data_IF_150092274839
#
_entry.id   IF_150092274839
#
_cell.length_a   1.000
_cell.length_b   1.000
_cell.length_c   1.000
_cell.angle_alpha   90.00
_cell.angle_beta   90.00
_cell.angle_gamma   90.00
#
_symmetry.space_group_name_H-M   'P 1'
#
loop_
_entity.id
_entity.type
_entity.pdbx_description
1 polymer ?
#
# COMPACT_ATOMS: atom_id res chain seq x y z
N UNK A 1 -11.74 4.28 42.70
CA UNK A 1 -11.71 4.13 41.09
C UNK A 1 -11.87 2.72 40.93
N UNK A 2 -13.34 2.04 40.07
CA UNK A 2 -12.53 1.07 39.25
C UNK A 2 -12.30 1.07 38.33
N UNK A 3 -10.99 0.28 38.16
CA UNK A 3 -10.22 0.13 36.13
C UNK A 3 -11.10 -0.70 35.51
N UNK A 4 -11.82 -0.33 34.89
CA UNK A 4 -12.46 -1.29 34.14
C UNK A 4 -11.23 -1.72 33.04
N UNK A 5 -10.89 -2.91 33.46
CA UNK A 5 -10.73 -4.27 32.48
C UNK A 5 -11.47 -4.49 31.38
N UNK A 6 -11.14 -3.83 29.92
CA UNK A 6 -11.48 -3.81 29.10
C UNK A 6 -10.92 -5.30 28.32
N UNK A 7 -11.86 -6.29 28.53
CA UNK A 7 -11.78 -7.90 27.96
C UNK A 7 -11.85 -7.56 26.20
N UNK A 8 -10.51 -7.20 25.86
CA UNK A 8 -10.74 -7.47 24.49
C UNK A 8 -10.91 -8.73 23.98
N UNK A 9 -11.84 -8.94 22.64
CA UNK A 9 -12.59 -10.01 22.51
C UNK A 9 -11.60 -10.81 21.63
N UNK A 10 -10.87 -12.18 21.59
CA UNK A 10 -10.31 -13.19 20.84
C UNK A 10 -10.71 -12.49 19.51
N UNK A 11 -11.54 -12.32 19.07
CA UNK A 11 -11.57 -11.63 17.47
C UNK A 11 -10.84 -10.22 17.59
N UNK A 12 -11.60 -9.28 18.03
CA UNK A 12 -10.27 -8.27 18.17
C UNK A 12 -8.41 -8.30 18.18
N UNK A 13 -8.46 -9.42 19.18
CA UNK A 13 -6.84 -9.71 19.30
C UNK A 13 -5.97 -10.23 18.11
N UNK A 14 -7.35 -11.38 17.29
CA UNK A 14 -6.48 -12.21 15.80
C UNK A 14 -7.00 -10.87 14.99
N UNK A 15 -7.34 -9.85 14.34
CA UNK A 15 -7.92 -8.97 14.02
C UNK A 15 -6.35 -7.97 14.40
N UNK A 16 -6.05 -7.50 15.47
CA UNK A 16 -4.78 -6.80 16.03
C UNK A 16 -3.11 -7.58 15.42
N UNK A 17 -3.19 -8.80 15.34
CA UNK A 17 -2.54 -9.92 15.04
C UNK A 17 -2.11 -10.01 13.14
N UNK A 18 -3.44 -9.45 12.96
CA UNK A 18 -3.46 -9.70 11.28
C UNK A 18 -2.81 -8.41 10.72
N UNK A 19 -3.09 -7.09 11.18
CA UNK A 19 -2.88 -6.07 11.23
C UNK A 19 -1.32 -5.83 11.49
N UNK A 20 -0.71 -6.37 12.56
CA UNK A 20 0.99 -6.01 12.51
C UNK A 20 1.76 -6.98 12.05
N UNK A 21 0.93 -8.41 11.19
CA UNK A 21 1.84 -9.42 10.46
C UNK A 21 1.76 -8.37 9.09
N UNK A 22 0.56 -7.79 8.91
CA UNK A 22 1.03 -7.20 7.81
C UNK A 22 1.78 -5.85 7.26
N UNK A 23 1.75 -5.61 8.44
CA UNK A 23 2.75 -4.42 8.90
C UNK A 23 3.82 -4.78 9.17
N UNK A 24 4.48 -6.05 9.00
CA UNK A 24 5.94 -6.33 9.04
C UNK A 24 5.74 -6.68 7.52
N UNK A 25 5.22 -7.13 7.08
CA UNK A 25 5.56 -7.19 5.49
C UNK A 25 5.54 -6.36 4.70
N UNK A 26 5.48 -5.00 5.01
CA UNK A 26 5.12 -3.65 4.25
C UNK A 26 6.71 -3.38 4.67
N UNK A 27 6.33 -2.85 5.81
CA UNK A 27 8.22 -2.58 6.55
C UNK A 27 9.25 -3.44 6.04
N UNK A 28 10.00 -2.76 5.37
CA UNK A 28 11.60 -2.82 5.27
C UNK A 28 11.89 -3.20 6.84
N UNK A 29 13.11 -4.51 6.64
CA UNK A 29 13.43 -4.91 7.72
C UNK A 29 15.46 -4.65 7.50
N UNK A 30 15.75 -4.99 8.61
CA UNK A 30 17.27 -4.27 8.47
C UNK A 30 18.06 -5.43 8.04
N UNK A 31 17.71 -6.78 7.73
CA UNK A 31 17.96 -7.48 6.90
C UNK A 31 18.02 -7.36 5.54
N UNK A 32 16.80 -6.59 5.25
CA UNK A 32 16.38 -6.42 3.96
C UNK A 32 17.34 -5.38 3.59
N UNK A 33 17.44 -4.39 4.39
CA UNK A 33 18.75 -3.50 3.73
C UNK A 33 19.92 -3.99 3.32
N UNK A 34 20.39 -4.53 4.00
CA UNK A 34 21.73 -5.60 3.90
C UNK A 34 21.72 -5.95 2.65
N UNK A 35 20.45 -7.02 2.36
CA UNK A 35 20.87 -7.82 0.77
C UNK A 35 20.57 -6.74 -0.13
N UNK A 36 19.62 -5.50 0.14
CA UNK A 36 19.89 -4.70 -0.73
C UNK A 36 21.29 -4.04 -1.11
N UNK A 37 21.68 -3.42 -0.30
CA UNK A 37 22.87 -3.42 -0.73
C UNK A 37 24.15 -4.24 -1.18
N UNK A 38 24.19 -4.92 -1.33
CA UNK A 38 24.76 -6.33 -1.99
C UNK A 38 24.42 -6.78 -3.08
N UNK A 39 23.07 -6.65 -3.34
CA UNK A 39 22.44 -6.82 -4.57
C UNK A 39 22.89 -5.72 -5.42
N UNK A 40 22.41 -4.73 -5.09
CA UNK A 40 22.81 -2.77 -5.63
C UNK A 40 24.27 -2.97 -6.32
N UNK A 41 25.07 -3.47 -5.54
CA UNK A 41 26.43 -3.50 -5.32
C UNK A 41 26.79 -4.86 -6.46
N UNK A 42 26.20 -5.67 -6.37
CA UNK A 42 26.65 -7.08 -7.24
C UNK A 42 25.67 -5.77 -8.53
N UNK A 43 24.42 -5.55 -8.95
CA UNK A 43 24.43 -5.11 -10.16
C UNK A 43 24.70 -4.37 -11.19
N UNK A 44 25.17 -3.06 -10.33
CA UNK A 44 26.46 -2.27 -10.92
C UNK A 44 27.64 -3.18 -11.16
N UNK A 45 27.83 -4.35 -11.23
CA UNK A 45 29.05 -5.03 -12.18
C UNK A 45 28.93 -6.10 -13.13
N UNK A 46 27.62 -6.33 -13.18
CA UNK A 46 27.11 -7.27 -14.50
C UNK A 46 25.55 -6.84 -14.81
N UNK A 47 25.44 -6.13 -16.23
CA UNK A 47 24.80 -5.90 -17.40
C UNK A 47 23.30 -5.29 -16.80
N UNK A 48 23.28 -4.53 -17.90
CA UNK A 48 22.03 -3.77 -18.04
C UNK A 48 20.93 -4.59 -18.40
N UNK A 49 20.48 -5.04 -17.70
CA UNK A 49 19.29 -6.35 -17.96
C UNK A 49 17.82 -6.20 -16.71
N UNK A 50 17.18 -5.71 -17.28
CA UNK A 50 15.70 -5.99 -16.44
C UNK A 50 15.44 -4.16 -16.00
N UNK A 51 15.26 -2.90 -16.52
CA UNK A 51 14.96 -2.24 -15.55
C UNK A 51 13.45 -2.38 -14.57
N UNK A 52 12.70 -3.69 -14.82
CA UNK A 52 11.83 -3.92 -13.52
C UNK A 52 12.05 -4.41 -12.68
N UNK A 53 13.29 -5.45 -12.43
CA UNK A 53 13.50 -6.03 -11.45
C UNK A 53 14.34 -5.15 -10.18
N UNK A 54 14.86 -4.20 -11.11
CA UNK A 54 15.13 -2.35 -10.08
C UNK A 54 14.02 -1.58 -10.15
N UNK A 55 12.98 -1.65 -10.35
CA UNK A 55 12.06 -0.83 -9.94
C UNK A 55 11.28 -1.84 -9.04
N UNK A 56 10.82 -2.83 -8.87
CA UNK A 56 10.31 -3.69 -8.04
C UNK A 56 11.24 -3.56 -6.28
N UNK A 57 12.87 -3.48 -6.56
CA UNK A 57 13.43 -3.25 -5.49
C UNK A 57 12.99 -1.44 -4.84
N UNK A 58 13.31 -1.17 -5.75
CA UNK A 58 12.89 0.65 -5.37
C UNK A 58 11.50 0.56 -4.72
N UNK A 59 10.58 0.03 -4.99
CA UNK A 59 9.36 0.10 -4.73
C UNK A 59 9.07 -0.53 -3.31
N UNK A 60 9.88 -1.25 -2.35
CA UNK A 60 10.13 -1.87 -1.52
C UNK A 60 11.05 -1.24 -0.60
N UNK A 61 11.82 -0.04 -0.67
CA UNK A 61 12.63 0.90 0.16
C UNK A 61 12.47 2.11 0.18
N UNK A 62 12.79 3.12 1.03
CA UNK A 62 12.75 4.11 1.04
C UNK A 62 14.06 5.22 0.30
N UNK A 63 13.09 6.21 -0.42
CA UNK A 63 13.59 6.92 -1.52
C UNK A 63 15.13 7.34 -1.06
N UNK A 64 15.90 8.14 -1.73
CA UNK A 64 17.09 8.93 -1.78
C UNK A 64 16.55 9.80 -0.77
N UNK A 65 17.08 10.47 0.43
CA UNK A 65 16.93 11.33 1.50
C UNK A 65 16.70 12.53 0.76
N UNK A 66 17.63 13.13 -0.54
CA UNK A 66 17.44 14.01 -0.90
C UNK A 66 15.65 14.25 -1.78
N UNK A 67 15.17 13.08 -2.76
CA UNK A 67 14.01 13.34 -3.00
C UNK A 67 12.91 13.29 -1.77
N UNK A 68 13.02 12.98 -1.13
CA UNK A 68 11.97 12.37 -0.02
C UNK A 68 11.84 14.32 0.77
N UNK A 69 13.56 14.90 0.92
CA UNK A 69 13.31 16.37 1.38
C UNK A 69 12.23 17.04 0.09
N UNK A 70 12.85 16.65 -0.31
CA UNK A 70 12.23 17.43 -2.27
C UNK A 70 10.24 17.39 -2.11
N UNK A 71 9.76 16.45 -1.91
CA UNK A 71 8.41 16.07 -1.25
C UNK A 71 7.90 16.86 -0.23
N UNK A 72 8.86 16.86 0.82
CA UNK A 72 8.06 17.19 2.51
C UNK A 72 8.40 18.91 1.75
N UNK A 73 9.21 19.55 0.97
CA UNK A 73 9.79 20.75 1.02
C UNK A 73 8.81 21.52 -0.35
N UNK A 74 8.25 20.38 -1.12
CA UNK A 74 7.80 21.46 -2.21
C UNK A 74 5.87 20.75 -2.56
N UNK A 75 5.82 19.86 -1.28
CA UNK A 75 3.92 20.18 -0.88
C UNK A 75 3.56 21.45 -1.34
N UNK A 76 2.66 21.73 -2.09
CA UNK A 76 1.71 22.86 -2.10
C UNK A 76 0.85 22.80 -0.65
N UNK A 77 0.33 24.11 -0.65
CA UNK A 77 -0.81 24.50 0.52
C UNK A 77 -1.90 23.26 0.75
N UNK A 78 -2.18 22.70 -0.60
CA UNK A 78 -3.55 22.11 -0.46
C UNK A 78 -3.47 20.75 -0.68
N UNK A 79 -1.98 19.94 -0.59
CA UNK A 79 -1.29 18.92 -0.71
C UNK A 79 -1.18 18.10 -1.69
N UNK A 80 -0.87 18.94 -2.61
CA UNK A 80 -0.32 18.69 -4.56
C UNK A 80 1.01 18.67 -4.47
N UNK A 81 2.24 17.92 -5.52
CA UNK A 81 3.17 18.22 -6.17
C UNK A 81 3.13 18.77 -7.05
N UNK A 82 3.88 19.71 -7.36
CA UNK A 82 3.51 20.27 -8.66
C UNK A 82 4.03 19.92 -9.87
N UNK A 83 5.33 18.86 -9.56
CA UNK A 83 5.76 17.53 -10.71
C UNK A 83 5.16 16.84 -11.36
N UNK A 84 3.51 16.84 -10.77
CA UNK A 84 2.57 15.77 -11.05
C UNK A 84 1.45 16.53 -11.92
N UNK A 85 1.25 15.94 -13.06
CA UNK A 85 -0.07 16.40 -13.84
C UNK A 85 -1.21 15.46 -13.53
N UNK A 86 -2.07 16.47 -12.01
CA UNK A 86 -3.39 16.38 -11.95
C UNK A 86 -4.50 15.90 -12.96
N UNK A 87 -4.04 16.70 -14.38
CA UNK A 87 -5.23 16.81 -15.27
C UNK A 87 -4.84 15.54 -16.56
N UNK A 88 -4.17 14.64 -15.96
CA UNK A 88 -3.41 13.66 -16.99
C UNK A 88 -4.85 12.68 -17.14
N UNK A 89 -4.95 12.01 -18.03
CA UNK A 89 -5.65 11.67 -18.87
C UNK A 89 -5.61 10.30 -19.45
N UNK A 90 -4.29 9.71 -19.83
CA UNK A 90 -4.07 8.50 -19.98
C UNK A 90 -4.20 7.32 -19.81
N UNK A 91 -4.83 6.07 -20.19
CA UNK A 91 -5.08 5.12 -19.62
C UNK A 91 -3.76 4.03 -19.04
N UNK A 92 -2.82 4.23 -19.68
CA UNK A 92 -1.26 3.79 -18.96
C UNK A 92 -0.29 4.85 -18.70
N UNK A 93 0.21 4.86 -17.86
CA UNK A 93 0.77 5.76 -16.73
C UNK A 93 0.27 6.92 -16.20
N UNK A 94 -0.93 6.76 -16.30
CA UNK A 94 -1.60 8.06 -15.59
C UNK A 94 -0.62 8.22 -14.25
N UNK A 95 -0.62 9.40 -14.10
CA UNK A 95 0.46 10.36 -13.25
C UNK A 95 -0.16 10.79 -12.22
N UNK A 96 -1.34 10.80 -11.95
CA UNK A 96 -1.88 11.10 -10.43
C UNK A 96 -1.71 10.16 -9.75
N UNK A 97 -1.66 8.18 -9.97
CA UNK A 97 -0.96 7.51 -9.55
C UNK A 97 0.38 7.65 -8.44
N UNK A 98 0.92 8.38 -9.03
CA UNK A 98 2.10 8.88 -8.30
C UNK A 98 2.23 9.68 -6.97
N UNK A 99 1.00 10.28 -6.99
CA UNK A 99 0.02 11.28 -5.70
C UNK A 99 0.65 9.84 -4.56
N UNK A 100 -0.41 8.68 -4.86
CA UNK A 100 -0.58 7.72 -3.98
C UNK A 100 0.72 6.82 -3.69
N UNK A 101 1.73 6.87 -4.67
CA UNK A 101 2.92 5.88 -4.04
C UNK A 101 4.07 7.00 -3.16
N UNK A 102 3.39 8.11 -3.22
CA UNK A 102 4.61 9.29 -2.40
C UNK A 102 4.04 9.10 -0.67
N UNK A 103 2.43 8.97 -1.03
CA UNK A 103 1.45 8.83 0.17
C UNK A 103 2.35 7.75 1.12
N UNK A 104 2.15 6.76 0.24
CA UNK A 104 2.63 5.18 1.04
C UNK A 104 4.49 5.66 1.11
N UNK A 105 4.76 6.16 0.31
CA UNK A 105 6.57 6.03 0.74
C UNK A 105 6.68 6.85 1.71
N UNK A 106 6.06 7.65 2.11
CA UNK A 106 6.40 8.61 3.53
C UNK A 106 5.63 7.81 4.49
N UNK A 107 4.61 7.54 4.02
CA UNK A 107 3.90 6.51 5.30
C UNK A 107 5.12 5.73 5.92
N UNK A 108 5.78 5.00 5.01
CA UNK A 108 6.94 3.63 5.18
C UNK A 108 8.03 4.36 6.22
N UNK A 109 8.22 5.80 5.22
CA UNK A 109 9.39 5.95 6.48
C UNK A 109 8.96 6.83 7.59
N UNK A 110 7.75 7.32 7.68
CA UNK A 110 7.38 7.49 9.27
C UNK A 110 7.24 6.45 10.01
N UNK A 111 6.59 5.57 9.43
CA UNK A 111 6.14 4.10 10.30
C UNK A 111 7.48 3.26 10.55
N UNK A 112 9.09 3.55 10.04
CA UNK A 112 9.55 2.50 10.07
C UNK A 112 10.82 2.90 11.31
N UNK A 113 10.57 2.50 12.36
CA UNK A 113 11.78 2.32 13.39
C UNK A 113 13.27 2.64 13.06
N UNK A 114 13.75 3.89 13.57
CA UNK A 114 15.53 4.04 12.90
C UNK A 114 15.66 4.64 11.83
N UNK A 115 14.24 4.89 11.16
CA UNK A 115 14.54 6.35 9.89
C UNK A 115 14.13 7.61 10.56
N UNK A 116 15.20 8.30 9.80
CA UNK A 116 15.28 9.78 10.40
C UNK A 116 13.64 10.54 10.50
N UNK A 117 12.74 9.99 10.04
CA UNK A 117 11.32 10.33 9.87
C UNK A 117 10.44 9.73 11.10
N UNK A 118 10.92 8.90 11.34
CA UNK A 118 10.33 7.82 12.10
C UNK A 118 9.55 8.84 13.12
N UNK A 119 7.80 9.15 13.07
CA UNK A 119 6.90 9.53 13.54
C UNK A 119 7.29 11.24 13.71
N UNK A 120 7.97 11.88 12.78
CA UNK A 120 8.62 12.90 12.82
C UNK A 120 7.10 13.90 12.49
N UNK A 121 6.50 15.20 12.80
CA UNK A 121 5.31 16.18 12.71
C UNK A 121 5.36 16.57 11.35
N UNK A 122 6.58 17.11 11.16
CA UNK A 122 6.83 17.62 9.63
C UNK A 122 5.96 16.89 8.98
N UNK A 123 6.54 15.18 8.64
CA UNK A 123 6.37 14.11 8.07
C UNK A 123 4.63 13.85 8.13
N UNK A 124 4.21 13.70 8.89
CA UNK A 124 2.54 13.23 9.23
C UNK A 124 1.95 14.69 8.84
N UNK A 125 2.36 15.96 8.81
CA UNK A 125 1.73 16.79 8.27
C UNK A 125 1.32 16.83 7.28
N UNK A 126 2.63 16.63 5.93
CA UNK A 126 2.55 16.37 4.36
C UNK A 126 1.52 15.11 3.91
N UNK A 127 1.76 13.97 5.06
CA UNK A 127 1.07 12.87 4.78
C UNK A 127 -0.83 13.08 4.92
N UNK A 128 -0.71 14.09 6.21
CA UNK A 128 -2.69 14.46 6.16
C UNK A 128 -3.15 15.00 5.08
N UNK A 129 -2.12 16.55 4.93
CA UNK A 129 -2.47 16.94 3.55
C UNK A 129 -2.69 16.57 2.45
N UNK A 130 -1.75 15.33 1.87
CA UNK A 130 -1.86 14.55 0.91
C UNK A 130 -3.31 13.65 0.64
N UNK A 131 -3.06 13.29 1.59
CA UNK A 131 -4.86 12.39 2.06
C UNK A 131 -6.13 13.21 1.78
N UNK A 132 -5.98 14.21 2.46
CA UNK A 132 -7.19 14.97 2.33
C UNK A 132 -7.02 15.63 1.09
N UNK A 133 -6.33 15.86 0.22
CA UNK A 133 -6.37 16.46 -0.89
C UNK A 133 -7.30 15.14 -1.82
N UNK A 134 -6.64 14.10 -1.50
CA UNK A 134 -6.83 12.57 -2.63
C UNK A 134 -8.32 12.13 -1.90
N UNK A 135 -9.02 12.59 -0.81
CA UNK A 135 -9.82 12.24 -0.87
C UNK A 135 -11.10 13.03 -1.32
N UNK A 136 -10.74 14.49 -1.07
CA UNK A 136 -11.43 15.55 -1.61
C UNK A 136 -11.69 15.74 -2.89
N UNK A 137 -10.64 15.37 -3.75
CA UNK A 137 -10.91 15.47 -5.27
C UNK A 137 -10.76 13.74 -6.26
N UNK A 138 -11.05 13.11 -5.35
CA UNK A 138 -11.35 11.54 -5.98
C UNK A 138 -10.68 11.64 -7.28
N UNK A 139 -9.36 11.46 -7.45
CA UNK A 139 -9.14 11.13 -8.98
C UNK A 139 -9.49 9.91 -9.69
N UNK A 140 -10.00 10.18 -10.86
CA UNK A 140 -10.39 8.75 -11.15
C UNK A 140 -9.82 8.58 -13.24
N UNK A 141 -8.82 7.71 -12.82
CA UNK A 141 -8.65 7.13 -13.95
C UNK A 141 -8.95 6.61 -15.32
N UNK A 142 -9.20 6.78 -16.57
CA UNK A 142 -10.13 5.87 -18.01
C UNK A 142 -10.10 4.55 -17.47
N UNK A 143 -8.64 3.40 -17.26
CA UNK A 143 -8.53 2.70 -17.05
C UNK A 143 -8.87 2.07 -15.61
N UNK A 144 -9.79 1.31 -15.81
CA UNK A 144 -10.62 0.82 -14.39
C UNK A 144 -9.71 0.09 -13.74
N UNK A 145 -8.30 -0.60 -13.87
CA UNK A 145 -6.94 -1.35 -13.14
C UNK A 145 -6.84 -0.36 -12.39
N UNK A 146 -6.59 1.29 -12.83
CA UNK A 146 -6.10 1.79 -11.63
C UNK A 146 -7.33 2.29 -10.64
N UNK A 147 -8.34 2.23 -10.76
CA UNK A 147 -9.90 2.62 -10.06
C UNK A 147 -9.72 1.47 -8.77
N UNK A 148 -9.71 0.69 -9.41
CA UNK A 148 -10.18 -0.67 -8.99
C UNK A 148 -9.31 -1.65 -7.66
N UNK A 149 -7.92 -1.82 -8.30
CA UNK A 149 -6.64 -2.28 -8.15
C UNK A 149 -5.53 -1.48 -7.93
N UNK A 150 -4.78 -0.76 -8.59
CA UNK A 150 -3.88 0.07 -8.41
C UNK A 150 -3.54 0.79 -7.28
N UNK A 151 -4.71 2.02 -7.13
CA UNK A 151 -5.08 2.82 -6.26
C UNK A 151 -5.29 2.23 -4.88
N UNK A 152 -6.51 1.08 -5.21
CA UNK A 152 -6.84 0.71 -3.22
C UNK A 152 -5.23 -0.25 -3.14
N UNK A 153 -4.77 -0.95 -3.69
CA UNK A 153 -3.54 -1.67 -3.38
C UNK A 153 -2.53 -0.94 -2.59
N UNK A 154 -1.85 0.49 -3.63
CA UNK A 154 -1.04 1.26 -3.40
C UNK A 154 -1.34 1.97 -1.80
N UNK A 155 -2.85 2.51 -1.84
CA UNK A 155 -3.10 3.36 -0.83
C UNK A 155 -3.68 2.40 0.55
N UNK A 156 -3.91 1.56 0.49
CA UNK A 156 -4.65 0.23 1.17
C UNK A 156 -3.16 0.04 2.00
N UNK A 157 -2.10 -0.09 1.86
CA UNK A 157 -1.09 -0.71 2.46
C UNK A 157 -0.52 0.50 3.37
N UNK A 158 -0.42 2.22 2.93
CA UNK A 158 -0.20 3.51 3.58
C UNK A 158 -1.72 3.41 4.55
N UNK A 159 -2.88 3.15 4.48
CA UNK A 159 -3.83 3.48 5.41
C UNK A 159 -3.31 2.15 6.65
N UNK A 160 -3.44 0.74 6.20
CA UNK A 160 -2.97 0.47 7.20
C UNK A 160 -2.02 0.73 8.35
N UNK A 161 -0.95 1.18 7.54
CA UNK A 161 0.59 1.27 8.30
C UNK A 161 -0.40 2.84 9.03
N UNK A 162 -0.34 4.06 8.74
CA UNK A 162 -0.99 5.07 8.99
C UNK A 162 -2.11 4.90 9.77
N UNK A 163 -3.15 3.69 10.35
CA UNK A 163 -4.31 3.80 10.93
C UNK A 163 -4.54 4.55 12.43
N UNK A 164 -3.03 4.57 13.06
CA UNK A 164 -3.20 4.88 14.66
C UNK A 164 -3.18 6.66 14.54
N UNK A 165 -2.92 6.99 13.24
CA UNK A 165 -2.93 8.76 13.07
C UNK A 165 -4.17 9.21 12.21
N UNK A 166 -4.87 8.48 11.54
CA UNK A 166 -6.22 9.00 11.10
C UNK A 166 -6.58 9.44 12.00
N UNK A 167 -7.50 10.62 10.86
CA UNK A 167 -9.15 11.23 11.92
C UNK A 167 -9.71 10.31 11.17
N UNK A 168 -10.96 10.54 12.17
CA UNK A 168 -12.56 9.85 11.55
C UNK A 168 -12.98 9.99 10.37
N UNK A 169 -12.36 11.15 9.55
CA UNK A 169 -12.66 11.89 8.34
C UNK A 169 -12.18 10.97 7.62
N UNK A 170 -10.81 11.10 7.44
CA UNK A 170 -10.06 9.92 7.09
C UNK A 170 -9.92 8.64 6.90
N UNK A 171 -10.28 8.30 7.60
CA UNK A 171 -10.49 6.67 7.85
C UNK A 171 -11.71 6.33 6.80
N UNK A 172 -12.39 7.32 7.04
CA UNK A 172 -13.84 7.16 6.35
C UNK A 172 -13.48 7.31 4.59
N UNK A 173 -12.99 8.32 4.61
CA UNK A 173 -12.10 8.41 3.09
C UNK A 173 -11.53 7.18 2.57
N UNK A 174 -10.52 6.52 3.73
CA UNK A 174 -9.68 5.57 3.32
C UNK A 174 -10.70 4.31 3.14
N UNK A 175 -11.50 3.95 4.00
CA UNK A 175 -12.73 2.84 3.28
C UNK A 175 -13.45 3.14 2.09
N UNK A 176 -13.93 4.40 1.71
CA UNK A 176 -14.58 5.04 0.69
C UNK A 176 -13.67 4.50 -0.72
N UNK A 177 -12.25 4.65 -0.81
CA UNK A 177 -11.10 4.00 -1.71
C UNK A 177 -11.17 2.96 -1.98
N UNK A 178 -10.97 2.25 -0.55
CA UNK A 178 -11.27 0.78 -0.95
C UNK A 178 -12.11 0.12 -0.92
N UNK A 179 -13.90 0.68 -1.00
CA UNK A 179 -15.03 -0.03 -1.72
C UNK A 179 -15.00 -0.11 -3.35
N UNK A 180 -13.69 0.85 -4.03
CA UNK A 180 -13.77 0.66 -5.67
C UNK A 180 -13.35 -0.75 -5.71
N UNK A 181 -12.69 -1.58 -4.43
CA UNK A 181 -12.86 -3.20 -4.90
C UNK A 181 -13.31 -4.28 -4.27
N UNK A 182 -13.53 -4.89 -5.35
CA UNK A 182 -14.82 -5.69 -5.26
C UNK A 182 -14.76 -7.32 -5.43
N UNK A 183 -15.09 -8.01 -5.00
CA UNK A 183 -14.62 -9.69 -5.41
C UNK A 183 -15.18 -9.66 -6.71
N UNK A 184 -14.43 -10.72 -7.20
CA UNK A 184 -14.52 -10.56 -9.01
C UNK A 184 -13.15 -10.98 -9.82
N UNK A 185 -13.72 -11.52 -11.06
CA UNK A 185 -12.46 -11.90 -11.82
C UNK A 185 -11.96 -12.75 -11.78
N UNK A 186 -10.48 -13.73 -12.39
CA UNK A 186 -9.55 -14.98 -12.24
C UNK A 186 -8.20 -14.42 -12.06
N UNK A 187 -7.72 -15.57 -11.97
CA UNK A 187 -6.13 -15.17 -11.53
C UNK A 187 -6.04 -13.92 -10.40
N UNK A 188 -4.73 -13.43 -11.17
CA UNK A 188 -4.03 -12.39 -10.76
C UNK A 188 -4.90 -11.64 -10.38
N UNK A 189 -5.87 -11.23 -11.31
CA UNK A 189 -6.53 -9.89 -10.65
C UNK A 189 -8.00 -10.08 -9.55
N UNK A 190 -8.17 -11.32 -9.44
CA UNK A 190 -8.91 -11.93 -8.51
C UNK A 190 -8.23 -11.68 -6.86
N UNK A 191 -7.11 -12.09 -6.94
CA UNK A 191 -5.73 -12.33 -6.00
C UNK A 191 -5.93 -10.73 -5.35
N UNK A 192 -5.58 -9.38 -6.35
CA UNK A 192 -5.56 -8.32 -6.27
C UNK A 192 -6.58 -7.59 -5.27
N UNK A 193 -7.76 -8.44 -6.48
CA UNK A 193 -8.49 -7.11 -5.67
C UNK A 193 -9.47 -8.33 -4.64
N UNK A 194 -9.39 -9.13 -3.99
CA UNK A 194 -9.45 -9.66 -2.35
C UNK A 194 -8.23 -9.59 -1.86
N UNK A 195 -7.35 -8.98 -2.35
CA UNK A 195 -6.36 -8.60 -1.05
C UNK A 195 -6.87 -7.24 -0.72
N UNK A 196 -7.29 -6.38 -1.60
CA UNK A 196 -7.78 -4.74 -1.39
C UNK A 196 -9.19 -4.82 -0.18
N UNK A 197 -10.08 -6.30 -1.04
CA UNK A 197 -11.19 -6.13 0.06
C UNK A 197 -10.80 -6.51 1.63
N UNK A 198 -9.55 -7.25 1.34
CA UNK A 198 -8.90 -8.25 3.12
C UNK A 198 -7.92 -6.33 3.63
N UNK A 199 -7.91 -5.87 3.43
CA UNK A 199 -7.43 -4.12 3.67
C UNK A 199 -8.36 -3.91 4.20
N UNK A 200 -9.94 -3.53 2.98
CA UNK A 200 -11.03 -2.59 3.71
C UNK A 200 -11.52 -3.38 5.01
N UNK A 201 -11.74 -5.00 5.18
CA UNK A 201 -12.12 -5.33 5.94
C UNK A 201 -10.90 -5.17 7.42
N UNK A 202 -10.06 -5.41 7.42
CA UNK A 202 -9.18 -5.08 8.45
C UNK A 202 -9.48 -3.37 9.13
N UNK A 203 -9.87 -2.55 8.08
CA UNK A 203 -9.53 -1.21 8.45
C UNK A 203 -11.19 -0.76 9.13
N UNK A 204 -12.01 -1.86 8.49
CA UNK A 204 -13.36 -1.46 9.17
C UNK A 204 -13.80 -2.78 10.33
N UNK A 205 -12.40 -3.26 10.95
CA UNK A 205 -12.72 -4.48 11.54
C UNK A 205 -13.82 -5.87 11.32
N UNK A 206 -14.07 -6.37 10.14
CA UNK A 206 -14.87 -6.91 10.12
C UNK A 206 -14.04 -8.54 9.47
N UNK A 207 -14.25 -9.09 10.88
CA UNK A 207 -13.76 -10.58 10.27
C UNK A 207 -14.21 -11.35 9.66
N UNK A 208 -15.73 -11.30 9.81
CA UNK A 208 -16.08 -11.77 8.55
C UNK A 208 -15.37 -11.42 7.03
N UNK A 209 -15.89 -10.62 7.08
CA UNK A 209 -15.24 -9.88 5.40
C UNK A 209 -13.47 -10.53 5.24
N UNK A 210 -12.43 -10.44 6.48
CA UNK A 210 -11.70 -10.80 6.15
C UNK A 210 -11.50 -12.55 5.98
N UNK A 211 -12.34 -13.22 6.26
CA UNK A 211 -12.40 -14.49 6.25
C UNK A 211 -13.23 -14.89 4.59
N UNK A 212 -13.67 -13.91 3.77
CA UNK A 212 -14.28 -13.87 2.81
C UNK A 212 -13.72 -13.70 2.11
N UNK A 213 -12.36 -12.56 1.80
CA UNK A 213 -11.48 -12.22 1.09
C UNK A 213 -10.34 -13.00 1.39
N UNK A 214 -9.76 -14.33 2.20
CA UNK A 214 -9.11 -15.04 2.35
C UNK A 214 -9.47 -16.22 1.35
N UNK A 215 -10.48 -16.29 1.56
CA UNK A 215 -11.49 -17.54 0.55
C UNK A 215 -11.35 -17.19 -0.75
N UNK A 216 -11.79 -16.46 -1.25
CA UNK A 216 -11.26 -15.53 -2.28
C UNK A 216 -10.02 -16.01 -2.91
N UNK A 217 -9.00 -15.30 -2.23
CA UNK A 217 -7.65 -15.49 -2.69
C UNK A 217 -7.21 -17.19 -2.90
N UNK A 218 -7.55 -18.07 -1.51
CA UNK A 218 -7.14 -19.36 -1.60
C UNK A 218 -8.07 -20.06 -2.66
N UNK A 219 -8.62 -19.67 -3.51
CA UNK A 219 -9.64 -20.22 -4.43
C UNK A 219 -9.16 -20.14 -5.89
N UNK A 220 -7.71 -19.63 -5.74
CA UNK A 220 -7.04 -19.14 -7.08
C UNK A 220 -5.94 -19.66 -6.78
N UNK A 221 -5.70 -20.78 -5.85
CA UNK A 221 -4.39 -21.55 -5.13
C UNK A 221 -4.75 -22.71 -5.83
N UNK A 222 -4.51 -23.11 -7.43
CA UNK A 222 -5.10 -24.44 -7.81
C UNK A 222 -4.12 -25.07 -8.73
N UNK A 223 -3.40 -26.25 -8.86
CA UNK A 223 -2.41 -26.89 -9.90
C UNK A 223 -2.93 -27.72 -11.40
N UNK A 224 -2.52 -27.28 -12.20
CA UNK A 224 -3.39 -28.14 -13.16
C UNK A 224 -3.64 -27.77 -13.95
N UNK A 225 -4.43 -26.20 -14.15
CA UNK A 225 -5.53 -25.82 -14.76
C UNK A 225 -4.51 -24.45 -15.72
N UNK A 226 -5.29 -23.69 -16.59
CA UNK A 226 -5.02 -22.97 -17.63
C UNK A 226 -4.49 -21.75 -16.56
N UNK A 227 -5.14 -21.18 -15.67
CA UNK A 227 -5.21 -20.63 -14.74
C UNK A 227 -4.88 -20.84 -13.18
N UNK A 228 -3.84 -20.04 -12.36
CA UNK A 228 -3.59 -20.68 -10.78
C UNK A 228 -1.79 -21.46 -11.14
N UNK A 229 -1.50 -22.61 -10.29
CA UNK A 229 -0.06 -22.84 -9.57
C UNK A 229 0.11 -23.61 -11.15
N UNK A 230 1.18 -23.53 -12.08
CA UNK A 230 1.21 -24.72 -12.59
C UNK A 230 2.55 -25.89 -12.30
N UNK A 231 2.97 -26.75 -13.07
CA UNK A 231 4.02 -27.70 -12.56
C UNK A 231 5.25 -27.53 -12.31
N UNK A 232 5.82 -26.52 -12.89
CA UNK A 232 6.82 -25.53 -12.56
C UNK A 232 6.71 -24.17 -11.60
N UNK A 233 5.71 -24.52 -11.08
CA UNK A 233 5.53 -23.57 -9.86
C UNK A 233 4.89 -21.89 -10.47
N UNK A 234 5.05 -21.78 -11.68
CA UNK A 234 4.55 -20.51 -11.69
C UNK A 234 3.31 -20.23 -11.94
N UNK A 235 2.58 -19.45 -11.31
CA UNK A 235 1.18 -18.43 -11.77
C UNK A 235 1.18 -17.70 -12.88
N UNK A 236 0.05 -18.34 -13.34
CA UNK A 236 -0.91 -18.19 -14.79
C UNK A 236 -1.87 -17.86 -14.32
N UNK A 237 -2.37 -16.30 -15.32
CA UNK A 237 -3.28 -15.76 -15.11
C UNK A 237 -4.19 -15.54 -17.03
#
# INVERSE_FOLDING_TARGET
MAVACTCVSAQDAELTRIKQNFSQLILPTETDEFHLNATLSSLSRTERGSDQVVVELFQRYPSDPDIIRTFLTTQTAEGTWPDINYQDKKRSGWEPRIHTERILELVKLYSTPGSSYYHSAEMEKVIHKALGWWFATKPVCLNWWYNQIGVPKTLGNAFLLFEPQMTDEERRGAIEVMEHARFGMTGQNKVWLAGNVLVRALLQNDMDLVRQARDSIASEIVTGQAEGIQPDWSFHQ
#
